data_IF_342002099660
#
_entry.id   IF_342002099660
#
_cell.length_a   1.000
_cell.length_b   1.000
_cell.length_c   1.000
_cell.angle_alpha   90.00
_cell.angle_beta   90.00
_cell.angle_gamma   90.00
#
_symmetry.space_group_name_H-M   'P 1'
#
loop_
_entity.id
_entity.type
_entity.pdbx_description
1 polymer ?
#
# COMPACT_ATOMS: atom_id res chain seq x y z
N UNK A 1 -9.47 -66.29 -43.27
CA UNK A 1 -9.99 -65.95 -41.30
C UNK A 1 -9.32 -64.98 -40.96
N UNK A 2 -9.98 -63.97 -41.22
CA UNK A 2 -11.08 -63.19 -41.51
C UNK A 2 -10.55 -61.96 -42.08
N UNK A 3 -11.56 -61.75 -43.38
CA UNK A 3 -11.27 -60.27 -43.79
C UNK A 3 -12.37 -59.11 -42.76
N UNK A 4 -11.89 -58.16 -42.31
CA UNK A 4 -12.65 -56.72 -42.16
C UNK A 4 -12.12 -55.40 -42.92
N UNK A 5 -13.58 -55.78 -44.00
CA UNK A 5 -13.37 -54.25 -44.82
C UNK A 5 -14.01 -53.39 -43.99
N UNK A 6 -12.96 -52.73 -44.63
CA UNK A 6 -12.95 -50.70 -44.43
C UNK A 6 -14.78 -50.25 -45.14
N UNK A 7 -15.36 -50.22 -44.12
CA UNK A 7 -16.33 -49.37 -44.31
C UNK A 7 -16.06 -47.85 -44.49
N UNK A 8 -15.40 -47.17 -45.46
CA UNK A 8 -15.56 -45.97 -45.74
C UNK A 8 -16.60 -45.26 -46.00
N UNK A 9 -17.23 -44.96 -45.39
CA UNK A 9 -18.78 -44.36 -45.65
C UNK A 9 -18.15 -43.02 -45.89
N UNK A 10 -18.41 -42.53 -47.29
CA UNK A 10 -18.19 -41.18 -47.89
C UNK A 10 -19.18 -40.38 -47.90
N UNK A 11 -19.13 -39.99 -46.63
CA UNK A 11 -19.94 -38.67 -46.33
C UNK A 11 -19.40 -37.69 -47.26
N UNK A 12 -19.53 -37.32 -48.43
CA UNK A 12 -19.44 -35.94 -49.17
C UNK A 12 -20.24 -34.99 -48.23
N UNK A 13 -20.21 -34.80 -47.23
CA UNK A 13 -20.83 -33.18 -46.16
C UNK A 13 -20.22 -32.00 -47.39
N UNK A 14 -21.01 -31.88 -48.12
CA UNK A 14 -21.14 -30.23 -48.44
C UNK A 14 -21.04 -29.31 -47.36
N UNK A 15 -20.04 -29.34 -47.43
CA UNK A 15 -19.29 -27.68 -46.47
C UNK A 15 -19.90 -26.23 -46.85
N UNK A 16 -21.29 -26.27 -46.75
CA UNK A 16 -22.22 -24.81 -46.87
C UNK A 16 -21.06 -23.54 -46.24
N UNK A 17 -20.54 -22.68 -47.56
CA UNK A 17 -19.82 -21.73 -46.37
C UNK A 17 -20.59 -20.64 -45.68
N UNK A 18 -20.45 -20.89 -44.45
CA UNK A 18 -21.17 -20.64 -43.63
C UNK A 18 -20.84 -18.61 -43.60
N UNK A 19 -21.60 -17.83 -43.77
CA UNK A 19 -21.79 -16.50 -44.01
C UNK A 19 -21.75 -16.07 -42.76
N UNK A 20 -20.58 -16.11 -41.91
CA UNK A 20 -21.06 -15.13 -40.77
C UNK A 20 -21.16 -13.72 -40.49
N UNK A 21 -21.81 -12.68 -40.29
CA UNK A 21 -21.98 -11.53 -40.28
C UNK A 21 -21.19 -11.00 -39.20
N UNK A 22 -20.01 -10.58 -38.90
CA UNK A 22 -19.36 -9.63 -37.89
C UNK A 22 -20.26 -8.54 -37.27
N UNK A 23 -20.89 -8.66 -36.24
CA UNK A 23 -21.91 -7.91 -35.56
C UNK A 23 -21.39 -6.81 -34.78
N UNK A 24 -20.53 -7.08 -33.92
CA UNK A 24 -19.96 -5.69 -32.94
C UNK A 24 -18.36 -6.61 -32.74
N UNK A 25 -17.65 -5.65 -32.51
CA UNK A 25 -16.25 -5.52 -32.09
C UNK A 25 -16.00 -4.75 -30.67
N UNK A 26 -16.09 -5.86 -29.30
CA UNK A 26 -15.76 -5.27 -27.99
C UNK A 26 -14.13 -5.77 -27.89
N UNK A 27 -13.83 -4.86 -27.54
CA UNK A 27 -12.30 -4.48 -26.72
C UNK A 27 -12.67 -4.48 -25.29
N UNK A 28 -12.28 -6.08 -24.84
CA UNK A 28 -12.20 -6.33 -23.53
C UNK A 28 -11.23 -5.91 -22.81
N UNK A 29 -10.76 -5.64 -21.71
CA UNK A 29 -9.29 -5.72 -21.37
C UNK A 29 -9.43 -7.17 -20.36
N UNK A 30 -8.81 -8.01 -20.83
CA UNK A 30 -8.42 -9.11 -20.27
C UNK A 30 -7.06 -9.30 -19.34
N UNK A 31 -7.22 -9.86 -18.06
CA UNK A 31 -6.25 -9.73 -17.56
C UNK A 31 -4.88 -10.65 -17.60
N UNK A 32 -3.82 -10.34 -18.02
CA UNK A 32 -2.76 -11.29 -18.12
C UNK A 32 -3.02 -12.78 -17.32
N UNK A 33 -2.71 -14.16 -17.72
CA UNK A 33 -2.29 -15.13 -16.74
C UNK A 33 -1.47 -15.11 -16.03
N UNK A 34 -1.52 -15.22 -14.72
CA UNK A 34 -0.30 -14.65 -13.72
C UNK A 34 1.09 -15.24 -14.21
N UNK A 35 1.44 -16.79 -14.48
CA UNK A 35 2.28 -17.33 -15.16
C UNK A 35 3.10 -16.79 -16.24
N UNK A 36 2.60 -15.99 -17.49
CA UNK A 36 3.71 -15.09 -17.80
C UNK A 36 4.00 -14.38 -17.47
N UNK A 37 4.12 -13.31 -16.11
CA UNK A 37 4.38 -12.37 -16.25
C UNK A 37 5.73 -12.65 -15.43
N UNK A 38 6.85 -11.71 -16.01
CA UNK A 38 7.87 -11.82 -15.49
C UNK A 38 8.33 -12.06 -13.78
N UNK A 39 8.98 -13.18 -13.47
CA UNK A 39 9.22 -13.35 -11.76
C UNK A 39 10.04 -12.25 -11.63
N UNK A 40 10.45 -10.90 -11.65
CA UNK A 40 10.98 -9.90 -10.89
C UNK A 40 10.18 -8.94 -10.22
N UNK A 41 8.70 -8.96 -11.53
CA UNK A 41 7.87 -8.00 -11.15
C UNK A 41 6.57 -8.71 -9.77
N UNK A 42 6.93 -10.02 -9.40
CA UNK A 42 6.65 -10.56 -8.08
C UNK A 42 6.93 -10.30 -6.64
N UNK A 43 8.48 -10.00 -6.97
CA UNK A 43 9.81 -10.37 -5.65
C UNK A 43 9.93 -8.91 -5.66
N UNK A 44 10.01 -7.87 -6.54
CA UNK A 44 9.88 -6.30 -6.01
C UNK A 44 8.68 -5.84 -5.64
N UNK A 45 7.73 -5.97 -5.51
CA UNK A 45 6.56 -5.60 -4.54
C UNK A 45 6.86 -5.86 -3.01
N UNK A 46 7.16 -7.55 -3.15
CA UNK A 46 7.29 -7.92 -1.50
C UNK A 46 8.47 -7.43 -0.88
N UNK A 47 9.72 -7.10 -1.28
CA UNK A 47 11.16 -6.75 -1.12
C UNK A 47 10.81 -5.29 -0.88
N UNK A 48 9.67 -4.67 -1.54
CA UNK A 48 9.49 -3.01 -1.15
C UNK A 48 8.72 -2.90 -0.14
N UNK A 49 7.97 -4.21 0.20
CA UNK A 49 7.10 -3.94 1.56
C UNK A 49 7.80 -4.59 2.73
N UNK A 50 8.63 -5.54 2.34
CA UNK A 50 9.48 -5.85 3.79
C UNK A 50 10.59 -4.79 4.19
N UNK A 51 11.01 -4.35 3.27
CA UNK A 51 11.91 -3.08 3.73
C UNK A 51 11.07 -2.03 4.36
N UNK A 52 9.73 -1.58 3.97
CA UNK A 52 9.07 -0.98 4.71
C UNK A 52 9.00 -1.13 6.06
N UNK A 53 8.57 -2.30 6.02
CA UNK A 53 8.11 -3.17 7.26
C UNK A 53 8.98 -2.97 8.73
N UNK A 54 10.55 -3.38 7.67
CA UNK A 54 11.86 -3.35 8.53
C UNK A 54 11.94 -1.63 9.05
N UNK A 55 11.72 -0.76 8.54
CA UNK A 55 12.18 0.64 8.24
C UNK A 55 10.74 1.07 9.78
N UNK A 56 10.12 0.92 9.16
CA UNK A 56 9.15 1.31 10.60
C UNK A 56 8.96 0.60 11.63
N UNK A 57 9.26 -0.67 11.89
CA UNK A 57 9.85 -1.15 12.95
C UNK A 57 11.16 -0.45 13.97
N UNK A 58 12.44 -0.72 13.11
CA UNK A 58 13.39 0.28 13.28
C UNK A 58 12.83 1.06 13.62
N UNK A 59 11.89 1.99 13.10
CA UNK A 59 12.07 3.83 13.53
C UNK A 59 10.94 3.68 14.60
N UNK A 60 10.38 2.70 15.09
CA UNK A 60 9.18 2.92 16.18
C UNK A 60 10.16 2.28 17.52
N UNK A 61 10.99 1.52 17.36
CA UNK A 61 12.28 1.01 18.58
C UNK A 61 12.84 2.34 18.48
N UNK A 62 13.78 3.00 17.45
CA UNK A 62 14.90 3.98 17.68
C UNK A 62 13.61 5.41 18.58
N UNK A 63 12.55 5.56 18.15
CA UNK A 63 11.66 6.39 18.77
C UNK A 63 11.50 6.27 20.24
N UNK A 64 10.79 5.11 20.47
CA UNK A 64 11.19 4.76 21.68
C UNK A 64 12.42 4.50 22.51
N UNK A 65 13.46 4.23 22.15
CA UNK A 65 14.76 4.48 23.31
C UNK A 65 15.07 5.97 22.77
N UNK A 66 14.49 7.14 21.85
CA UNK A 66 14.77 8.37 22.02
C UNK A 66 13.91 8.72 22.80
N UNK A 67 12.86 8.11 23.16
CA UNK A 67 11.56 8.45 24.06
C UNK A 67 11.90 8.62 25.46
N UNK A 68 12.07 7.12 25.66
CA UNK A 68 11.99 6.41 26.95
C UNK A 68 13.51 6.74 27.53
N UNK A 69 14.63 6.11 27.11
CA UNK A 69 15.81 5.87 27.70
C UNK A 69 16.31 7.65 27.36
N UNK A 70 16.43 8.62 26.96
CA UNK A 70 17.51 9.12 26.59
C UNK A 70 15.96 10.74 27.45
N UNK A 71 14.74 10.51 27.21
CA UNK A 71 14.07 11.95 27.67
C UNK A 71 13.20 11.42 29.21
N UNK A 72 13.19 10.11 29.51
CA UNK A 72 12.47 9.29 30.60
C UNK A 72 11.28 10.01 30.85
N UNK A 73 10.57 9.92 29.46
CA UNK A 73 9.33 9.68 28.58
C UNK A 73 8.72 10.84 28.55
N UNK A 74 9.38 12.42 28.43
CA UNK A 74 9.20 13.68 28.33
C UNK A 74 9.13 14.16 27.06
N UNK A 75 8.79 14.93 26.56
CA UNK A 75 8.43 15.65 25.00
C UNK A 75 8.95 16.54 24.83
N UNK A 76 10.57 17.03 24.58
CA UNK A 76 11.34 18.15 24.37
C UNK A 76 11.47 18.47 22.89
N UNK A 77 11.01 18.05 22.36
CA UNK A 77 10.93 17.93 20.58
C UNK A 77 9.53 18.67 20.32
N UNK A 78 8.38 18.94 20.82
CA UNK A 78 7.63 20.07 21.41
C UNK A 78 7.36 20.68 22.74
N UNK A 79 8.38 21.08 23.35
CA UNK A 79 8.45 21.62 24.36
C UNK A 79 8.84 22.81 24.41
N UNK A 80 7.71 23.94 24.11
CA UNK A 80 8.52 25.47 24.08
C UNK A 80 9.25 25.57 25.42
N UNK A 81 10.65 25.90 25.04
CA UNK A 81 11.44 26.38 26.44
C UNK A 81 11.44 27.76 26.67
N UNK A 82 9.87 27.89 27.93
CA UNK A 82 10.40 29.07 27.94
C UNK A 82 11.20 29.48 29.04
N UNK A 83 12.33 30.63 29.40
CA UNK A 83 13.16 31.13 29.58
C UNK A 83 12.31 31.08 31.23
N UNK A 84 13.56 30.77 32.08
CA UNK A 84 12.43 30.25 33.64
C UNK A 84 12.39 31.92 33.76
N UNK A 85 10.94 32.03 34.47
CA UNK A 85 10.22 33.47 34.57
C UNK A 85 10.54 33.67 35.96
N UNK A 86 11.75 35.10 35.68
CA UNK A 86 11.30 36.17 36.55
C UNK A 86 10.91 37.37 35.25
N UNK A 87 9.38 37.59 35.86
CA UNK A 87 9.08 38.37 34.73
C UNK A 87 8.01 37.96 33.81
N UNK A 88 6.94 36.82 33.73
CA UNK A 88 5.87 36.98 32.81
C UNK A 88 4.74 37.49 33.12
N UNK A 89 4.04 38.54 33.66
CA UNK A 89 2.72 38.89 33.63
C UNK A 89 1.51 37.93 33.44
N UNK A 90 0.88 36.88 34.04
CA UNK A 90 -0.19 36.19 33.39
C UNK A 90 -1.34 37.07 32.38
N UNK A 91 -1.45 36.71 30.96
CA UNK A 91 -1.75 37.03 29.85
C UNK A 91 -2.91 35.79 29.98
N UNK A 92 -4.05 35.98 30.37
CA UNK A 92 -5.16 34.68 30.15
C UNK A 92 -5.60 34.43 29.10
N UNK A 93 -5.11 33.02 28.58
CA UNK A 93 -6.13 33.04 27.18
C UNK A 93 -7.33 31.99 28.11
N UNK A 94 -8.08 32.57 27.82
CA UNK A 94 -9.54 31.68 27.69
C UNK A 94 -10.22 31.57 26.38
N UNK A 95 -10.19 29.94 26.67
CA UNK A 95 -10.20 29.08 25.83
C UNK A 95 -11.79 28.95 25.92
N UNK A 96 -12.15 29.67 24.13
CA UNK A 96 -13.71 29.51 24.15
C UNK A 96 -13.79 27.52 23.45
N UNK A 97 -14.44 26.69 23.81
CA UNK A 97 -15.11 25.95 23.72
C UNK A 97 -15.64 25.60 22.54
N UNK A 98 -15.40 26.02 21.21
CA UNK A 98 -16.26 26.04 20.03
C UNK A 98 -17.09 24.36 19.74
N UNK A 99 -18.22 23.91 20.01
CA UNK A 99 -18.82 23.04 20.62
C UNK A 99 -19.53 22.39 18.72
N UNK A 100 -18.27 22.23 17.94
CA UNK A 100 -19.26 21.76 16.65
C UNK A 100 -19.92 20.45 16.80
N UNK A 101 -21.40 20.51 17.49
CA UNK A 101 -22.67 19.71 17.08
C UNK A 101 -23.39 20.06 15.23
N UNK A 102 -22.62 19.56 14.89
CA UNK A 102 -23.62 19.06 13.21
C UNK A 102 -23.40 18.13 12.74
N UNK A 103 -24.90 17.24 12.46
CA UNK A 103 -25.45 16.54 11.87
C UNK A 103 -24.99 15.51 10.70
N UNK A 104 -25.95 14.25 11.14
CA UNK A 104 -26.70 14.07 10.32
C UNK A 104 -26.13 12.08 9.02
N UNK A 105 -25.92 11.34 10.62
CA UNK A 105 -26.96 9.70 9.83
C UNK A 105 -27.60 10.32 8.34
N UNK A 106 -26.57 9.60 7.56
CA UNK A 106 -27.58 9.05 6.12
C UNK A 106 -27.07 7.88 5.46
N UNK A 107 -27.41 6.75 6.28
CA UNK A 107 -27.15 5.70 5.98
C UNK A 107 -27.89 5.00 4.76
N UNK A 108 -27.56 5.23 3.31
CA UNK A 108 -28.24 4.53 1.97
C UNK A 108 -26.90 3.41 2.17
N UNK A 109 -27.63 2.17 2.22
CA UNK A 109 -26.91 0.92 1.83
C UNK A 109 -27.30 0.48 0.53
N UNK A 110 -26.29 1.44 -0.12
CA UNK A 110 -26.28 0.80 -1.86
C UNK A 110 -25.39 -0.73 -1.83
N UNK A 111 -25.72 -1.66 -2.18
CA UNK A 111 -24.63 -2.61 -2.65
C UNK A 111 -24.24 -2.50 -3.73
N UNK A 112 -23.33 -1.39 -3.60
CA UNK A 112 -22.49 -1.17 -5.06
C UNK A 112 -21.71 -2.44 -5.00
N UNK A 113 -21.34 -3.24 -6.14
CA UNK A 113 -20.95 -4.60 -6.53
C UNK A 113 -19.00 -3.68 -6.65
N UNK A 114 -18.38 -4.28 -5.31
CA UNK A 114 -17.40 -3.92 -5.18
C UNK A 114 -16.78 -4.38 -6.07
N UNK A 115 -16.70 -3.52 -6.88
CA UNK A 115 -15.39 -3.69 -8.22
C UNK A 115 -13.92 -2.98 -7.04
N UNK A 116 -13.60 -3.83 -6.94
CA UNK A 116 -12.18 -3.38 -6.27
C UNK A 116 -11.13 -2.38 -7.07
N UNK A 117 -11.28 -1.26 -7.36
CA UNK A 117 -10.73 -0.30 -8.54
C UNK A 117 -9.11 -0.29 -7.56
N UNK A 118 -8.18 -0.40 -8.84
CA UNK A 118 -7.10 -0.05 -8.37
C UNK A 118 -6.83 1.54 -8.27
N UNK A 119 -7.91 2.80 -7.90
CA UNK A 119 -8.37 3.84 -7.72
C UNK A 119 -8.11 4.08 -5.97
N UNK A 120 -8.68 3.00 -5.62
CA UNK A 120 -8.10 2.85 -4.00
C UNK A 120 -7.09 2.39 -3.21
N UNK A 121 -6.69 1.82 -4.15
CA UNK A 121 -5.14 1.24 -3.70
C UNK A 121 -4.47 2.26 -4.32
N UNK A 122 -4.76 3.21 -5.25
CA UNK A 122 -3.80 4.35 -5.83
C UNK A 122 -3.90 4.97 -4.46
N UNK A 123 -4.81 5.69 -3.87
CA UNK A 123 -5.14 6.31 -2.95
C UNK A 123 -4.62 6.21 -1.65
N UNK A 124 -5.03 5.08 -1.27
CA UNK A 124 -4.27 4.80 -0.13
C UNK A 124 -2.87 4.66 -0.26
N UNK A 125 -1.87 4.17 -1.34
CA UNK A 125 -0.34 4.58 -1.42
C UNK A 125 -0.03 5.95 -1.05
N UNK A 126 -0.97 6.86 -1.89
CA UNK A 126 -0.65 8.02 -1.42
C UNK A 126 -0.52 8.57 -0.37
N UNK A 127 -2.11 8.52 0.40
CA UNK A 127 -2.27 8.75 1.38
C UNK A 127 -0.94 7.95 2.73
N UNK A 128 -0.61 7.23 2.59
CA UNK A 128 0.45 6.64 3.62
C UNK A 128 1.75 7.61 3.34
N UNK A 129 2.26 7.94 1.77
CA UNK A 129 3.44 8.48 1.61
C UNK A 129 3.62 9.99 1.99
N UNK A 130 2.08 10.80 2.03
CA UNK A 130 1.89 11.84 2.05
C UNK A 130 2.04 11.82 3.77
N UNK A 131 1.63 10.83 4.32
CA UNK A 131 1.34 11.00 6.31
C UNK A 131 2.98 10.79 6.86
N UNK A 132 3.60 10.03 5.79
CA UNK A 132 5.11 9.54 6.65
C UNK A 132 6.04 10.83 6.13
N UNK A 133 5.99 11.48 4.53
CA UNK A 133 6.18 12.85 4.52
C UNK A 133 5.85 14.10 5.56
N UNK A 134 4.44 14.13 6.04
CA UNK A 134 4.37 14.67 6.95
C UNK A 134 4.93 14.78 8.17
N UNK A 135 4.79 13.44 8.63
CA UNK A 135 5.38 12.87 10.07
C UNK A 135 7.42 13.40 10.39
N UNK A 136 7.36 12.99 9.06
CA UNK A 136 9.26 13.14 9.01
C UNK A 136 9.65 14.51 9.04
N UNK A 137 9.02 15.32 8.11
CA UNK A 137 8.98 17.00 8.62
C UNK A 137 8.73 17.53 9.91
N UNK A 138 7.62 16.80 10.42
CA UNK A 138 7.15 17.49 11.81
C UNK A 138 8.34 16.73 12.74
N UNK A 139 8.95 15.90 12.68
CA UNK A 139 9.79 15.48 13.34
C UNK A 139 11.23 16.27 13.34
N UNK A 140 11.71 16.65 11.95
CA UNK A 140 13.06 17.61 11.46
C UNK A 140 12.62 18.93 12.11
N UNK A 141 11.27 19.44 12.12
CA UNK A 141 11.43 20.70 12.30
C UNK A 141 10.96 20.76 13.83
N UNK A 142 10.62 20.36 14.80
CA UNK A 142 10.33 19.73 16.16
C UNK A 142 11.78 19.71 16.79
N UNK A 143 12.58 18.76 15.59
CA UNK A 143 14.17 19.04 16.53
C UNK A 143 14.94 19.73 15.98
N UNK A 144 14.71 20.42 14.92
CA UNK A 144 15.40 22.00 14.27
C UNK A 144 14.92 23.02 15.70
N UNK A 145 13.96 23.21 16.00
CA UNK A 145 13.18 24.08 16.78
C UNK A 145 14.04 23.81 18.28
N UNK A 146 13.84 22.66 18.74
CA UNK A 146 14.33 22.12 20.10
C UNK A 146 15.73 22.55 19.94
N UNK A 147 16.41 22.29 19.19
CA UNK A 147 18.40 23.00 19.05
C UNK A 147 18.34 24.65 19.22
N UNK A 148 17.41 25.43 18.52
CA UNK A 148 17.38 26.56 18.63
C UNK A 148 17.42 26.77 19.42
N UNK A 149 16.25 26.88 20.78
CA UNK A 149 15.61 26.72 21.66
C UNK A 149 16.84 26.66 22.98
N UNK A 150 17.42 25.74 22.81
CA UNK A 150 18.75 24.82 23.67
C UNK A 150 19.77 26.10 23.23
N UNK A 151 20.04 26.61 21.70
CA UNK A 151 21.29 27.41 21.61
C UNK A 151 20.81 28.94 22.34
N UNK A 152 19.87 29.42 22.53
CA UNK A 152 19.65 30.59 22.77
C UNK A 152 19.12 30.06 24.53
N UNK A 153 18.85 29.23 25.36
CA UNK A 153 18.75 29.09 26.46
C UNK A 153 20.37 28.93 26.93
N UNK A 154 21.25 28.61 26.33
CA UNK A 154 22.76 28.73 26.54
C UNK A 154 23.32 29.95 26.32
N UNK A 155 22.76 30.01 25.45
CA UNK A 155 23.29 32.01 25.09
C UNK A 155 22.84 32.97 26.21
N UNK A 156 22.41 32.68 27.13
CA UNK A 156 21.55 33.01 27.81
C UNK A 156 22.80 32.83 29.35
N UNK A 157 23.15 31.73 29.43
CA UNK A 157 23.56 30.81 30.80
C UNK A 157 24.83 30.44 30.63
N UNK A 158 25.65 30.47 29.26
CA UNK A 158 26.96 29.77 29.23
C UNK A 158 27.72 31.43 28.41
N UNK A 159 29.29 31.35 28.57
CA UNK A 159 30.01 32.67 28.46
C UNK A 159 30.29 32.02 26.51
N UNK A 160 30.09 32.97 25.76
CA UNK A 160 30.09 33.15 24.20
C UNK A 160 31.45 32.02 23.78
N UNK A 161 32.66 32.50 24.89
CA UNK A 161 33.92 31.44 24.65
C UNK A 161 33.84 29.87 24.26
N UNK A 162 32.72 29.60 25.46
CA UNK A 162 31.93 27.67 25.72
C UNK A 162 31.12 27.88 24.94
N UNK A 163 30.12 28.29 24.19
CA UNK A 163 29.52 28.27 23.09
C UNK A 163 30.11 27.85 22.08
N UNK A 164 31.45 28.54 21.31
CA UNK A 164 31.74 28.02 20.43
C UNK A 164 32.91 26.73 20.37
N UNK A 165 32.97 25.88 21.67
CA UNK A 165 33.28 24.58 21.74
C UNK A 165 32.10 23.84 21.19
N UNK A 166 31.34 23.81 20.59
CA UNK A 166 29.76 22.62 20.26
C UNK A 166 29.61 23.78 18.97
N UNK A 167 30.45 22.79 18.18
CA UNK A 167 30.52 23.28 16.86
C UNK A 167 28.50 22.85 16.02
N UNK A 168 28.73 22.14 16.67
CA UNK A 168 27.23 20.80 16.36
C UNK A 168 26.21 20.78 17.18
N UNK A 169 25.22 21.01 16.66
CA UNK A 169 23.63 21.07 17.50
C UNK A 169 23.35 19.85 17.91
N UNK A 170 23.87 19.05 18.19
CA UNK A 170 24.02 17.54 18.87
C UNK A 170 24.09 17.63 19.77
N UNK A 171 26.05 17.82 19.83
CA UNK A 171 26.81 18.01 21.04
C UNK A 171 26.19 19.21 21.73
N UNK A 172 25.55 20.36 21.89
CA UNK A 172 24.96 21.24 23.11
C UNK A 172 23.63 20.69 23.01
N UNK A 173 23.01 19.39 22.52
CA UNK A 173 22.42 19.12 23.28
C UNK A 173 22.77 17.83 24.03
N UNK A 174 24.02 17.01 24.10
CA UNK A 174 24.44 16.33 24.72
C UNK A 174 24.83 16.76 26.19
N UNK A 175 25.00 18.03 25.93
CA UNK A 175 25.63 18.66 27.23
C UNK A 175 24.60 19.44 27.62
N UNK A 176 23.44 19.33 27.39
CA UNK A 176 22.24 19.48 28.26
C UNK A 176 21.72 18.25 28.57
N UNK A 177 22.00 17.51 28.43
CA UNK A 177 21.05 16.30 29.14
C UNK A 177 22.11 16.11 29.79
N UNK A 178 23.65 15.96 29.52
CA UNK A 178 24.61 15.91 31.08
C UNK A 178 24.16 16.82 32.05
N UNK A 179 23.71 18.24 31.76
CA UNK A 179 23.43 18.82 33.25
C UNK A 179 22.13 18.30 34.30
N UNK A 180 21.38 17.69 33.50
CA UNK A 180 19.85 17.10 33.96
C UNK A 180 20.09 15.86 34.76
N UNK A 181 21.27 14.81 34.68
CA UNK A 181 21.61 13.83 34.80
C UNK A 181 20.52 12.55 34.21
N UNK A 182 20.17 12.85 32.40
CA UNK A 182 20.03 11.98 31.94
C UNK A 182 20.47 10.57 31.83
N UNK A 183 20.61 9.66 31.39
CA UNK A 183 21.16 8.26 31.12
C UNK A 183 21.81 8.93 29.95
N UNK A 184 23.12 9.34 29.88
CA UNK A 184 24.04 9.44 28.34
C UNK A 184 24.82 8.22 27.79
N UNK A 185 24.79 7.35 28.40
CA UNK A 185 25.28 6.10 27.95
C UNK A 185 25.22 5.98 26.22
N UNK A 186 24.52 6.54 25.56
CA UNK A 186 24.38 6.43 24.33
C UNK A 186 24.71 7.83 23.55
N UNK A 187 25.39 7.24 22.33
CA UNK A 187 25.47 8.89 21.32
C UNK A 187 24.41 9.49 20.95
N UNK A 188 23.88 10.66 21.25
CA UNK A 188 22.60 11.36 20.84
C UNK A 188 22.61 11.72 19.57
N UNK A 189 23.83 11.90 18.94
CA UNK A 189 24.34 12.42 17.39
C UNK A 189 24.25 11.31 16.91
N UNK A 190 24.79 9.73 17.35
CA UNK A 190 24.27 8.88 16.52
C UNK A 190 23.11 7.75 16.38
N UNK A 191 22.62 8.29 16.99
CA UNK A 191 21.11 8.36 17.53
C UNK A 191 20.22 8.81 16.49
N UNK A 192 20.42 9.74 16.64
CA UNK A 192 19.77 10.90 15.79
C UNK A 192 20.00 10.87 14.56
N UNK A 193 21.37 10.60 13.88
CA UNK A 193 21.97 10.25 12.32
C UNK A 193 21.13 8.90 11.66
N UNK A 194 21.54 8.15 12.75
CA UNK A 194 20.72 6.78 12.39
C UNK A 194 19.45 6.88 12.16
N UNK A 195 18.37 7.59 13.05
CA UNK A 195 16.98 7.89 12.76
C UNK A 195 16.82 8.90 11.73
N UNK A 196 17.55 9.79 11.25
CA UNK A 196 17.34 10.30 9.89
C UNK A 196 17.25 9.74 8.85
N UNK A 197 18.43 8.83 8.79
CA UNK A 197 18.49 7.57 7.84
C UNK A 197 17.71 6.89 7.63
N UNK A 198 16.97 6.43 8.94
CA UNK A 198 15.88 4.75 8.97
C UNK A 198 14.44 5.92 7.74
N UNK A 199 14.53 7.05 8.61
CA UNK A 199 13.09 7.88 8.54
C UNK A 199 13.21 8.19 6.81
N UNK A 200 14.79 8.45 6.15
CA UNK A 200 14.54 8.42 4.74
C UNK A 200 14.04 7.19 4.16
N UNK A 201 15.11 6.61 4.34
CA UNK A 201 15.02 5.40 4.03
C UNK A 201 13.22 4.86 3.98
N UNK A 202 12.79 4.59 5.16
CA UNK A 202 10.63 4.63 4.86
C UNK A 202 10.45 5.45 3.74
N UNK A 203 10.73 6.41 3.73
CA UNK A 203 10.04 7.24 2.86
C UNK A 203 10.44 7.43 1.45
N UNK A 204 11.51 6.47 1.18
CA UNK A 204 11.99 6.23 -0.22
C UNK A 204 11.43 4.70 -0.97
N UNK A 205 11.33 4.16 0.49
CA UNK A 205 10.86 2.70 0.15
C UNK A 205 9.30 2.71 -0.18
N UNK A 206 8.71 3.73 0.13
CA UNK A 206 7.36 4.24 -0.13
C UNK A 206 7.14 4.75 -1.89
N UNK A 207 7.78 6.14 -1.88
CA UNK A 207 8.19 6.26 -3.33
C UNK A 207 8.52 5.35 -4.40
N UNK A 208 9.39 4.39 -3.73
CA UNK A 208 10.05 3.56 -4.61
C UNK A 208 8.98 2.28 -5.54
N UNK A 209 7.83 2.36 -4.06
CA UNK A 209 6.85 1.15 -4.54
C UNK A 209 5.45 2.04 -5.35
N UNK A 210 5.68 3.38 -5.10
CA UNK A 210 4.68 3.81 -5.79
C UNK A 210 5.06 3.91 -7.05
N UNK A 211 6.35 4.31 -7.20
CA UNK A 211 6.92 4.55 -9.09
C UNK A 211 6.87 3.28 -9.47
N UNK A 212 7.04 2.11 -8.68
CA UNK A 212 7.16 0.82 -9.41
C UNK A 212 5.73 0.30 -9.88
N UNK A 213 4.57 0.63 -9.25
CA UNK A 213 2.80 0.66 -9.33
C UNK A 213 3.00 1.49 -10.59
N UNK A 214 3.21 2.81 -10.90
CA UNK A 214 2.92 3.36 -11.62
C UNK A 214 3.51 3.19 -13.12
N UNK A 215 5.05 3.12 -13.01
CA UNK A 215 5.96 2.19 -13.69
C UNK A 215 5.12 0.77 -14.63
N UNK A 216 4.12 -0.07 -13.63
CA UNK A 216 3.74 -1.47 -13.38
C UNK A 216 2.37 -0.76 -14.52
N UNK A 217 1.66 0.24 -14.48
CA UNK A 217 0.63 1.02 -15.08
C UNK A 217 0.96 1.84 -16.50
N UNK A 218 2.35 2.07 -16.28
CA UNK A 218 2.32 2.70 -18.00
C UNK A 218 2.97 1.32 -18.57
N UNK A 219 3.58 0.91 -18.33
CA UNK A 219 4.39 -0.45 -18.72
C UNK A 219 3.03 -1.30 -19.89
N UNK A 220 1.70 -1.14 -19.04
CA UNK A 220 0.69 -2.12 -19.55
C UNK A 220 1.06 -3.09 -20.39
N UNK A 221 1.91 -3.81 -19.84
CA UNK A 221 2.16 -5.34 -20.48
C UNK A 221 1.54 -6.27 -20.15
N UNK A 222 0.63 -6.18 -18.87
CA UNK A 222 0.01 -6.60 -17.93
C UNK A 222 -1.58 -7.17 -18.70
N UNK A 223 -2.00 -6.34 -20.07
CA UNK A 223 -3.30 -6.23 -20.12
C UNK A 223 -2.76 -6.21 -21.55
N UNK A 224 -3.27 -7.51 -21.87
CA UNK A 224 -3.51 -7.69 -23.56
C UNK A 224 -5.47 -7.42 -23.58
N UNK A 225 -5.09 -6.71 -24.49
CA UNK A 225 -6.85 -5.99 -25.69
C UNK A 225 -6.86 -7.10 -25.82
N UNK A 226 -7.86 -7.86 -25.44
CA UNK A 226 -8.35 -9.13 -25.97
C UNK A 226 -9.76 -8.99 -26.76
N UNK A 227 -9.58 -8.52 -28.11
CA UNK A 227 -10.59 -8.05 -29.45
C UNK A 227 -11.31 -9.15 -29.31
N UNK A 228 -12.53 -9.45 -28.68
CA UNK A 228 -13.49 -10.18 -28.46
C UNK A 228 -14.38 -9.67 -30.06
N UNK A 229 -14.29 -10.59 -31.27
CA UNK A 229 -15.01 -10.19 -32.39
C UNK A 229 -16.63 -11.45 -31.98
N UNK A 230 -17.86 -10.27 -31.59
CA UNK A 230 -19.15 -11.25 -31.63
C UNK A 230 -19.91 -11.27 -33.11
N UNK A 231 -19.85 -12.55 -33.45
CA UNK A 231 -20.67 -13.23 -34.79
C UNK A 231 -21.86 -13.48 -34.50
N UNK A 232 -22.74 -12.30 -35.16
CA UNK A 232 -24.07 -13.06 -34.93
C UNK A 232 -24.76 -14.38 -36.40
N UNK A 233 -25.09 -15.49 -35.69
CA UNK A 233 -25.52 -16.71 -35.79
C UNK A 233 -26.73 -16.39 -37.37
N UNK A 234 -26.94 -16.47 -38.48
CA UNK A 234 -28.17 -16.25 -39.26
C UNK A 234 -28.92 -17.18 -38.50
N UNK A 235 -30.58 -16.69 -38.49
CA UNK A 235 -31.56 -17.29 -37.62
C UNK A 235 -31.93 -18.70 -38.80
N UNK A 236 -31.81 -18.56 -40.21
CA UNK A 236 -31.85 -19.69 -40.96
C UNK A 236 -31.58 -21.42 -40.96
N UNK A 237 -30.61 -21.35 -40.23
CA UNK A 237 -29.68 -22.35 -40.17
C UNK A 237 -30.46 -23.29 -39.19
N UNK A 238 -30.73 -22.90 -38.21
CA UNK A 238 -31.72 -24.00 -37.35
C UNK A 238 -33.08 -24.36 -37.49
N UNK A 239 -33.53 -24.12 -38.96
CA UNK A 239 -34.70 -24.79 -39.40
C UNK A 239 -34.83 -26.07 -40.09
N UNK A 240 -33.57 -26.42 -40.11
CA UNK A 240 -33.08 -27.84 -41.13
C UNK A 240 -32.53 -28.72 -39.69
N UNK A 241 -33.00 -29.06 -38.36
CA UNK A 241 -32.66 -29.89 -37.34
C UNK A 241 -34.24 -30.85 -36.99
N UNK A 242 -34.33 -31.28 -38.32
CA UNK A 242 -35.12 -32.90 -38.33
C UNK A 242 -36.55 -32.76 -37.09
N UNK A 243 -37.34 -31.95 -37.39
CA UNK A 243 -38.60 -32.51 -36.53
C UNK A 243 -38.63 -34.19 -36.43
N UNK A 244 -38.07 -35.10 -37.15
CA UNK A 244 -37.99 -36.41 -37.08
C UNK A 244 -37.51 -37.51 -35.97
N UNK A 245 -36.44 -37.26 -35.06
CA UNK A 245 -36.08 -37.91 -34.22
C UNK A 245 -36.26 -37.14 -32.66
N UNK A 246 -37.36 -36.02 -32.42
CA UNK A 246 -37.93 -36.08 -30.90
C UNK A 246 -38.47 -37.39 -30.01
N UNK A 247 -37.91 -38.74 -30.08
CA UNK A 247 -37.88 -39.61 -29.44
C UNK A 247 -37.52 -39.79 -28.34
N UNK A 248 -38.49 -38.99 -26.97
CA UNK A 248 -37.86 -39.16 -25.80
C UNK A 248 -37.05 -39.70 -25.10
N UNK A 249 -36.22 -38.47 -25.03
CA UNK A 249 -34.85 -38.26 -23.91
C UNK A 249 -35.53 -37.80 -23.01
N UNK A 250 -36.04 -38.68 -21.80
CA UNK A 250 -36.42 -38.43 -20.44
C UNK A 250 -35.43 -37.16 -20.12
N UNK A 251 -35.94 -36.61 -19.71
CA UNK A 251 -34.50 -35.22 -18.86
C UNK A 251 -33.86 -36.33 -17.81
N UNK A 252 -32.69 -36.08 -17.99
CA UNK A 252 -31.57 -36.76 -17.21
C UNK A 252 -31.80 -36.01 -15.33
N UNK A 253 -32.20 -36.26 -15.23
CA UNK A 253 -32.21 -35.60 -13.03
C UNK A 253 -31.29 -34.73 -13.43
N UNK A 254 -31.51 -33.51 -12.63
CA UNK A 254 -30.83 -32.23 -12.16
C UNK A 254 -29.41 -32.77 -11.83
N UNK A 255 -27.88 -32.72 -12.76
CA UNK A 255 -26.95 -33.43 -12.31
C UNK A 255 -26.90 -32.31 -11.51
N UNK A 256 -26.52 -33.05 -9.92
CA UNK A 256 -26.42 -32.05 -8.48
C UNK A 256 -25.26 -31.29 -8.83
N UNK A 257 -24.94 -29.82 -9.16
CA UNK A 257 -23.94 -29.03 -9.13
C UNK A 257 -23.27 -29.74 -8.41
N UNK A 258 -22.06 -30.29 -8.72
CA UNK A 258 -20.94 -30.85 -7.98
C UNK A 258 -20.41 -29.12 -7.13
N UNK A 259 -21.03 -29.02 -6.24
CA UNK A 259 -20.12 -28.18 -5.24
C UNK A 259 -18.44 -28.36 -5.27
N UNK A 260 -17.81 -27.46 -6.35
CA UNK A 260 -16.22 -27.40 -6.20
C UNK A 260 -16.27 -27.01 -4.49
N UNK A 261 -16.21 -28.32 -4.32
CA UNK A 261 -15.51 -28.01 -2.46
C UNK A 261 -14.13 -26.86 -3.03
N UNK A 262 -14.12 -26.16 -2.38
CA UNK A 262 -12.63 -25.35 -2.54
C UNK A 262 -12.13 -26.11 -1.40
N UNK A 263 -10.84 -26.90 -2.11
CA UNK A 263 -10.23 -27.67 -1.31
C UNK A 263 -9.55 -26.78 -0.72
N UNK A 264 -9.94 -26.38 0.80
CA UNK A 264 -9.12 -25.83 1.88
C UNK A 264 -7.65 -26.27 2.16
N UNK A 265 -6.50 -25.65 1.31
CA UNK A 265 -5.05 -25.96 1.45
C UNK A 265 -4.76 -25.54 2.75
N UNK A 266 -5.01 -26.94 3.66
CA UNK A 266 -4.61 -26.71 5.39
C UNK A 266 -3.05 -26.90 5.00
N UNK A 267 -2.13 -25.57 4.95
CA UNK A 267 -1.13 -25.55 5.26
C UNK A 267 -0.84 -26.14 6.69
N UNK A 268 0.03 -27.18 6.93
CA UNK A 268 0.49 -27.76 8.09
C UNK A 268 1.99 -27.00 8.13
N UNK A 269 1.90 -25.62 8.89
CA UNK A 269 3.39 -25.06 9.26
C UNK A 269 3.77 -26.33 10.22
N UNK A 270 5.02 -26.98 9.40
CA UNK A 270 5.54 -27.74 10.43
C UNK A 270 6.88 -27.16 11.57
N UNK A 271 5.87 -26.86 12.36
CA UNK A 271 7.50 -26.25 13.32
C UNK A 271 8.57 -27.28 13.17
N UNK A 272 10.04 -26.29 13.11
CA UNK A 272 11.11 -26.67 13.08
C UNK A 272 11.86 -24.93 13.71
#
# INVERSE_FOLDING_TARGET
>A
MSDVEANQSNRNSSLVPLNLEVFVTHDELIERVSQEIHSPWKWIPVLTYLASALTGYATSILFYLFWEDIFGGNCPLWATVEPPVHVRSMRSMDGSIINDNNNNNNNNNNNEDIITDWSIFISFVCARVLSELSATYDYYQGFKSFTANLKLVSAKYMNVTEMAKYPLDCELAIHYLEIFNFNTSHNLCKIQELLQLIMSGMVWSWISGLAFLIFRIIIVNDFRLLRTVAYRVPKNSILIQDDRNLEKIKPDPPRRKRKKQSKKLTFLLAQT
#
